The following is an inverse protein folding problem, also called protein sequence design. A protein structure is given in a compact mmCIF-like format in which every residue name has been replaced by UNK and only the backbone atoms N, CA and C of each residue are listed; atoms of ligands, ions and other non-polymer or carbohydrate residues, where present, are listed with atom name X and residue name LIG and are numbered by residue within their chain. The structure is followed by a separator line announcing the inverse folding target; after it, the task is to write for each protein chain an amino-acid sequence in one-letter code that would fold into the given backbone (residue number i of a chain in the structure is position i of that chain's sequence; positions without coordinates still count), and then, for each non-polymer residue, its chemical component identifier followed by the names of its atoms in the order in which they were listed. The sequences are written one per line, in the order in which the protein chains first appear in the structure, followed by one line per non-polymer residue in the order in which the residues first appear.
data_IF_001134406345
#
_entry.id   IF_001134406345
#
_cell.length_a   1.000
_cell.length_b   1.000
_cell.length_c   1.000
_cell.angle_alpha   90.00
_cell.angle_beta   90.00
_cell.angle_gamma   90.00
#
_symmetry.space_group_name_H-M   'P 1'
#
loop_
_entity.id
_entity.type
_entity.pdbx_description
1 polymer ?
#
# COMPACT_ATOMS: atom_id res chain seq x y z
N UNK A 1 -55.98 -1.62 -17.15
CA UNK A 1 -54.99 -1.47 -17.42
C UNK A 1 -54.56 -0.11 -18.28
N UNK A 2 -53.51 0.40 -17.89
CA UNK A 2 -52.82 1.60 -18.42
C UNK A 2 -51.38 0.93 -18.02
N UNK A 3 -50.84 0.89 -19.97
CA UNK A 3 -49.33 0.77 -19.74
C UNK A 3 -48.79 2.35 -19.65
N UNK A 4 -47.45 1.81 -19.01
CA UNK A 4 -46.47 3.37 -19.11
C UNK A 4 -45.21 2.95 -19.63
N UNK A 5 -45.77 3.57 -20.87
CA UNK A 5 -44.17 3.45 -21.85
C UNK A 5 -43.15 4.43 -21.02
N UNK A 6 -41.63 4.03 -20.83
CA UNK A 6 -40.79 4.50 -20.55
C UNK A 6 -39.76 4.72 -21.55
N UNK A 7 -39.65 6.05 -21.64
CA UNK A 7 -38.76 6.58 -22.99
C UNK A 7 -37.31 6.72 -22.34
N UNK A 8 -36.52 5.49 -22.95
CA UNK A 8 -34.92 6.00 -22.60
C UNK A 8 -34.44 7.02 -23.37
N UNK A 9 -33.91 8.40 -22.72
CA UNK A 9 -32.87 8.66 -23.16
C UNK A 9 -31.55 8.38 -23.13
N UNK A 10 -30.80 7.81 -24.36
CA UNK A 10 -29.68 7.90 -23.90
C UNK A 10 -28.80 9.33 -24.45
N UNK A 11 -28.10 9.46 -23.51
CA UNK A 11 -26.95 10.46 -23.58
C UNK A 11 -25.67 10.02 -24.54
N UNK A 12 -25.60 10.67 -25.45
CA UNK A 12 -24.33 10.31 -26.08
C UNK A 12 -22.97 11.64 -25.87
N UNK A 13 -22.49 10.25 -25.17
CA UNK A 13 -20.56 11.42 -24.54
C UNK A 13 -20.23 11.14 -26.19
N UNK A 14 -20.00 12.71 -26.48
CA UNK A 14 -19.15 12.96 -27.43
C UNK A 14 -17.81 13.06 -27.14
N UNK A 15 -16.72 12.61 -27.45
CA UNK A 15 -14.94 12.85 -26.56
C UNK A 15 -14.35 13.84 -28.21
N UNK A 16 -14.09 15.19 -27.69
CA UNK A 16 -13.60 15.94 -28.83
C UNK A 16 -12.38 15.46 -29.11
N UNK A 17 -11.51 14.62 -29.64
CA UNK A 17 -10.31 14.60 -30.31
C UNK A 17 -9.55 15.60 -30.41
N UNK A 18 -8.48 15.68 -29.40
CA UNK A 18 -7.31 16.59 -29.25
C UNK A 18 -5.94 16.39 -29.59
N UNK A 19 -5.71 16.39 -31.04
CA UNK A 19 -4.32 16.44 -31.86
C UNK A 19 -3.71 16.69 -30.80
N UNK A 20 -2.77 15.99 -30.13
CA UNK A 20 -1.81 16.23 -29.92
C UNK A 20 -0.34 16.15 -31.09
N UNK A 21 -0.06 17.63 -31.02
CA UNK A 21 1.19 18.06 -31.83
C UNK A 21 2.17 17.26 -31.12
N UNK A 22 3.24 16.14 -31.51
CA UNK A 22 4.44 15.69 -31.17
C UNK A 22 5.92 16.71 -31.31
N UNK A 23 6.42 16.95 -30.48
CA UNK A 23 7.77 17.60 -31.25
C UNK A 23 8.94 16.69 -31.57
N UNK A 24 9.29 17.32 -32.54
CA UNK A 24 10.41 16.72 -33.34
C UNK A 24 11.85 16.56 -32.55
N UNK A 25 12.14 15.05 -32.37
CA UNK A 25 12.96 14.50 -31.48
C UNK A 25 14.66 14.63 -32.43
N UNK A 26 15.01 15.79 -32.14
CA UNK A 26 16.09 15.83 -32.59
C UNK A 26 16.80 15.05 -32.75
N UNK A 27 18.06 14.33 -33.55
CA UNK A 27 18.80 13.05 -33.65
C UNK A 27 19.95 12.88 -32.58
N UNK A 28 20.38 12.29 -32.03
CA UNK A 28 21.22 12.56 -31.31
C UNK A 28 22.77 12.24 -32.43
N UNK A 29 23.62 13.08 -31.65
CA UNK A 29 25.12 13.51 -32.16
C UNK A 29 26.15 12.47 -32.21
N UNK A 30 26.57 11.83 -33.43
CA UNK A 30 28.17 11.52 -33.71
C UNK A 30 28.35 10.75 -32.48
N UNK A 31 28.47 9.30 -32.57
CA UNK A 31 29.23 8.23 -31.67
C UNK A 31 30.44 8.68 -32.11
N UNK A 32 31.24 9.29 -30.32
CA UNK A 32 32.99 9.04 -30.41
C UNK A 32 33.42 7.54 -29.84
N UNK A 33 34.60 7.46 -30.53
CA UNK A 33 35.15 5.86 -30.09
C UNK A 33 35.24 5.80 -29.30
N UNK A 34 34.98 4.84 -28.12
CA UNK A 34 35.33 4.73 -26.46
C UNK A 34 36.71 4.15 -26.89
N UNK A 35 37.41 4.95 -26.31
CA UNK A 35 38.97 4.35 -25.70
C UNK A 35 38.30 3.38 -24.71
N UNK A 36 38.41 1.87 -24.97
CA UNK A 36 38.47 1.19 -23.83
C UNK A 36 40.28 0.99 -23.06
N UNK A 37 40.23 1.62 -21.70
CA UNK A 37 41.34 1.39 -20.69
C UNK A 37 40.64 -0.15 -19.96
N UNK A 38 41.57 -0.73 -20.54
CA UNK A 38 41.02 -2.02 -19.58
C UNK A 38 41.87 -1.69 -17.96
N UNK A 39 41.33 -1.70 -17.37
CA UNK A 39 41.59 -1.59 -15.46
C UNK A 39 41.99 -2.96 -15.23
N UNK A 40 43.03 -3.18 -14.79
CA UNK A 40 43.85 -4.27 -14.17
C UNK A 40 42.59 -4.85 -12.94
N UNK A 41 41.62 -5.77 -12.65
CA UNK A 41 41.75 -6.59 -11.84
C UNK A 41 40.82 -5.54 -10.03
N UNK A 42 39.81 -5.22 -10.30
CA UNK A 42 39.25 -5.41 -8.83
C UNK A 42 38.61 -6.13 -8.68
N UNK A 43 39.13 -7.13 -8.00
CA UNK A 43 38.69 -8.38 -7.28
C UNK A 43 37.04 -8.48 -6.37
N UNK A 44 36.09 -8.67 -6.40
CA UNK A 44 35.15 -8.58 -6.39
C UNK A 44 34.86 -8.79 -4.92
N UNK A 45 34.63 -7.62 -4.20
CA UNK A 45 34.13 -7.58 -2.94
C UNK A 45 33.07 -8.27 -2.73
N UNK A 46 33.60 -9.37 -1.57
CA UNK A 46 31.66 -10.35 -1.37
C UNK A 46 30.81 -9.57 -1.01
N UNK A 47 30.04 -9.60 -1.84
CA UNK A 47 29.06 -9.40 -2.02
C UNK A 47 27.92 -9.70 -0.63
N UNK A 48 27.53 -9.00 -0.06
CA UNK A 48 27.42 -9.11 1.67
C UNK A 48 26.45 -9.99 1.03
N UNK A 49 26.01 -11.52 1.38
CA UNK A 49 25.21 -12.54 1.32
C UNK A 49 23.68 -11.84 1.68
N UNK A 50 23.12 -11.78 1.09
CA UNK A 50 21.58 -11.25 0.65
C UNK A 50 20.82 -12.12 1.82
N UNK A 51 21.24 -12.13 3.15
CA UNK A 51 20.44 -13.12 4.24
C UNK A 51 19.11 -12.03 4.07
N UNK A 52 18.24 -12.23 3.68
CA UNK A 52 16.85 -11.28 4.12
C UNK A 52 16.50 -12.05 5.46
N UNK A 53 16.98 -12.14 6.03
CA UNK A 53 16.38 -12.30 7.34
C UNK A 53 15.24 -10.89 7.33
N UNK A 54 13.56 -11.28 7.32
CA UNK A 54 12.98 -10.77 7.45
C UNK A 54 13.06 -10.16 9.00
N UNK A 55 13.44 -8.76 9.14
CA UNK A 55 13.65 -8.70 10.65
C UNK A 55 12.21 -7.88 10.94
N UNK A 56 12.14 -8.64 12.06
CA UNK A 56 10.75 -8.18 12.96
C UNK A 56 11.42 -7.26 13.68
N UNK A 57 10.52 -6.27 13.35
CA UNK A 57 11.09 -4.82 14.09
C UNK A 57 10.60 -4.81 15.34
N UNK A 58 9.99 -5.93 16.05
CA UNK A 58 9.00 -6.07 17.24
C UNK A 58 7.41 -5.60 17.11
N UNK A 59 7.49 -4.79 16.18
CA UNK A 59 5.97 -4.68 15.94
C UNK A 59 4.64 -5.80 15.67
N UNK A 60 4.80 -6.82 14.96
CA UNK A 60 4.03 -7.47 14.78
C UNK A 60 3.85 -8.01 16.29
N UNK A 61 4.87 -8.50 16.84
CA UNK A 61 5.01 -8.99 18.61
C UNK A 61 4.32 -8.01 19.36
N UNK A 62 4.41 -6.99 19.38
CA UNK A 62 3.65 -5.66 19.94
C UNK A 62 1.92 -5.69 20.18
N UNK A 63 1.59 -5.80 18.48
CA UNK A 63 0.03 -6.02 18.23
C UNK A 63 -0.36 -7.24 18.84
N UNK A 64 0.56 -8.38 18.52
CA UNK A 64 -0.03 -9.64 19.17
C UNK A 64 0.18 -9.86 20.70
N UNK A 65 0.68 -8.94 21.31
CA UNK A 65 0.59 -9.04 22.63
C UNK A 65 -0.71 -8.19 23.60
N UNK A 66 -1.16 -7.37 22.41
CA UNK A 66 -2.60 -6.41 22.82
C UNK A 66 -3.39 -7.72 23.45
N UNK A 67 -3.82 -6.98 24.68
CA UNK A 67 -5.18 -7.57 25.22
C UNK A 67 -6.31 -7.46 24.95
N UNK A 68 -6.61 -6.27 23.99
CA UNK A 68 -7.83 -5.73 23.49
C UNK A 68 -8.55 -6.79 22.27
N UNK A 69 -9.61 -6.53 21.98
CA UNK A 69 -9.90 -7.63 20.99
C UNK A 69 -10.21 -6.74 19.81
N UNK A 70 -9.32 -7.58 18.57
CA UNK A 70 -9.18 -6.92 17.53
C UNK A 70 -10.42 -6.39 16.33
N UNK A 71 -10.03 -4.88 16.41
CA UNK A 71 -11.12 -3.66 16.06
C UNK A 71 -12.05 -3.58 17.00
N UNK A 72 -12.31 -3.39 17.91
CA UNK A 72 -12.45 -2.90 19.31
C UNK A 72 -11.67 -1.22 19.20
N UNK A 73 -12.41 -0.18 19.64
CA UNK A 73 -11.78 1.25 19.62
C UNK A 73 -10.79 1.05 20.52
N UNK A 74 -10.23 0.46 21.48
CA UNK A 74 -8.90 0.70 22.31
C UNK A 74 -8.13 -0.80 21.85
N UNK A 75 -8.45 -1.43 21.14
CA UNK A 75 -7.82 -1.93 20.02
C UNK A 75 -7.09 -0.98 18.85
N UNK A 76 -8.05 -0.59 18.34
CA UNK A 76 -7.77 0.39 16.99
C UNK A 76 -6.80 1.83 17.64
N UNK A 77 -6.88 2.05 18.86
CA UNK A 77 -5.98 3.17 19.19
C UNK A 77 -5.24 2.96 19.85
N UNK A 78 -4.46 1.25 20.60
CA UNK A 78 -3.33 0.89 20.64
C UNK A 78 -2.09 0.80 19.78
N UNK A 79 -3.02 0.08 18.19
CA UNK A 79 -2.07 -0.39 17.18
C UNK A 79 -1.63 0.91 16.28
N UNK A 80 -2.88 1.68 16.34
CA UNK A 80 -2.30 3.05 15.46
C UNK A 80 -1.16 3.80 16.77
N UNK A 81 -1.14 3.79 17.98
CA UNK A 81 0.07 4.27 18.81
C UNK A 81 1.43 3.53 18.20
N UNK A 82 1.48 2.16 18.18
CA UNK A 82 2.06 1.38 18.12
C UNK A 82 3.08 1.45 16.54
N UNK A 83 1.66 1.70 15.71
CA UNK A 83 2.16 1.97 14.47
C UNK A 83 3.00 3.32 13.87
N UNK A 84 2.16 4.69 14.59
CA UNK A 84 2.79 5.62 14.49
C UNK A 84 4.55 6.04 15.27
N UNK A 85 4.55 5.47 16.30
CA UNK A 85 5.83 5.42 17.01
C UNK A 85 6.60 4.69 15.95
N UNK A 86 6.40 4.46 15.23
CA UNK A 86 7.20 3.07 14.29
C UNK A 86 7.69 3.39 12.97
N UNK A 87 7.01 4.13 12.43
CA UNK A 87 6.50 4.25 10.66
C UNK A 87 6.31 5.66 10.65
N UNK A 88 5.97 6.76 11.22
CA UNK A 88 5.50 7.92 11.43
C UNK A 88 6.88 8.70 10.98
N UNK A 89 7.63 8.69 10.00
CA UNK A 89 9.23 9.17 10.23
C UNK A 89 9.32 10.56 9.97
N UNK A 90 7.94 11.19 9.32
CA UNK A 90 8.31 12.66 10.10
C UNK A 90 7.50 13.49 10.70
N UNK A 91 6.98 12.50 11.81
CA UNK A 91 6.07 13.77 12.94
C UNK A 91 5.09 14.20 12.48
N UNK A 92 4.25 13.54 11.65
CA UNK A 92 3.11 14.18 10.97
C UNK A 92 1.93 13.62 11.53
N UNK A 93 1.84 12.75 12.57
CA UNK A 93 0.57 11.65 13.41
C UNK A 93 -0.18 11.35 12.27
N UNK A 94 0.45 10.77 11.10
CA UNK A 94 -0.05 9.77 10.00
C UNK A 94 0.90 8.81 10.00
N UNK A 95 0.28 7.80 9.05
CA UNK A 95 1.32 7.20 7.88
C UNK A 95 0.88 7.30 6.79
N UNK A 96 1.42 8.29 5.99
CA UNK A 96 0.91 9.40 4.93
C UNK A 96 1.73 9.52 3.83
N UNK A 97 2.95 9.14 3.88
CA UNK A 97 4.02 8.69 2.16
C UNK A 97 4.30 7.27 2.52
N UNK A 98 4.69 7.10 1.04
CA UNK A 98 4.89 5.68 0.63
C UNK A 98 6.06 5.12 0.85
N UNK A 99 7.05 5.91 1.27
CA UNK A 99 8.44 5.98 2.27
C UNK A 99 8.15 4.69 3.41
N UNK A 100 6.69 5.33 3.96
CA UNK A 100 6.40 4.87 5.57
C UNK A 100 5.26 3.60 5.48
N UNK A 101 4.83 3.52 4.70
CA UNK A 101 3.83 2.56 4.41
C UNK A 101 4.78 1.09 3.73
N UNK A 102 6.01 1.53 2.71
CA UNK A 102 6.94 0.52 2.21
C UNK A 102 8.01 0.07 3.75
N UNK A 103 8.07 0.85 4.90
CA UNK A 103 8.63 0.12 5.77
C UNK A 103 8.07 -0.25 6.70
N UNK A 104 6.46 -0.57 6.93
CA UNK A 104 6.13 -1.36 7.85
C UNK A 104 5.84 -3.16 6.53
N UNK A 105 6.83 -3.72 7.21
CA UNK A 105 6.54 -5.40 7.56
C UNK A 105 5.37 -6.22 6.68
N UNK A 106 5.39 -7.00 6.22
CA UNK A 106 4.64 -8.19 6.04
C UNK A 106 4.00 -8.91 7.34
N UNK A 107 4.80 -9.15 8.05
CA UNK A 107 4.57 -9.23 9.91
C UNK A 107 3.48 -8.83 10.55
N UNK A 108 3.53 -7.53 10.59
CA UNK A 108 3.06 -6.66 10.87
C UNK A 108 1.59 -6.18 10.23
N UNK A 109 1.52 -6.48 8.68
CA UNK A 109 0.03 -6.61 8.71
C UNK A 109 -0.30 -7.84 8.49
N UNK A 110 -0.08 -9.06 8.72
CA UNK A 110 -0.42 -10.24 9.18
C UNK A 110 -0.81 -10.20 10.50
N UNK A 111 -0.05 -9.67 11.26
CA UNK A 111 -0.62 -9.56 12.64
C UNK A 111 -1.87 -8.92 13.47
N UNK A 112 -1.81 -7.65 12.56
CA UNK A 112 -3.30 -7.14 12.41
C UNK A 112 -4.55 -7.97 12.28
N UNK A 113 -4.22 -8.25 10.70
CA UNK A 113 -5.11 -9.13 10.11
C UNK A 113 -5.66 -10.51 10.80
N UNK A 114 -4.78 -11.23 11.79
CA UNK A 114 -5.09 -12.60 12.70
C UNK A 114 -5.75 -11.88 13.74
N UNK A 115 -5.61 -10.96 14.09
CA UNK A 115 -6.28 -10.58 15.17
C UNK A 115 -8.15 -10.20 15.05
N UNK A 116 -7.87 -9.45 13.95
CA UNK A 116 -9.03 -9.20 13.71
C UNK A 116 -10.11 -10.15 13.26
N UNK A 117 -9.44 -11.10 12.45
CA UNK A 117 -10.30 -11.87 11.39
C UNK A 117 -10.25 -12.93 13.16
N UNK A 118 -10.17 -12.99 14.13
CA UNK A 118 -10.14 -14.01 14.84
C UNK A 118 -11.44 -13.09 16.31
N UNK A 119 -11.66 -12.01 16.20
CA UNK A 119 -12.87 -11.29 17.11
C UNK A 119 -13.83 -11.16 15.78
N UNK A 120 -13.56 -10.61 14.96
CA UNK A 120 -14.83 -10.37 13.77
C UNK A 120 -15.01 -11.15 12.50
N UNK A 121 -14.08 -12.45 12.45
CA UNK A 121 -14.75 -13.22 11.40
C UNK A 121 -14.65 -12.57 9.80
N UNK A 122 -13.41 -11.36 9.75
CA UNK A 122 -13.56 -10.67 8.46
C UNK A 122 -12.33 -10.63 8.43
N UNK A 123 -11.56 -9.77 7.06
CA UNK A 123 -10.35 -9.25 6.89
C UNK A 123 -10.04 -7.70 7.85
N UNK A 124 -8.91 -7.56 8.02
CA UNK A 124 -8.37 -5.99 8.36
C UNK A 124 -8.43 -5.25 7.19
N UNK A 125 -8.58 -5.41 6.34
CA UNK A 125 -8.40 -4.84 4.73
C UNK A 125 -10.09 -4.33 4.27
N UNK A 126 -10.93 -5.04 4.92
CA UNK A 126 -12.52 -5.06 4.87
C UNK A 126 -12.95 -4.04 6.10
N UNK A 127 -12.35 -4.73 6.88
CA UNK A 127 -13.17 -3.99 8.30
C UNK A 127 -12.73 -2.09 8.01
N UNK A 128 -11.44 -2.16 7.78
CA UNK A 128 -10.96 -0.91 8.06
C UNK A 128 -11.01 -0.17 6.35
N UNK A 129 -11.67 -0.90 5.26
CA UNK A 129 -11.66 -0.11 3.84
C UNK A 129 -10.49 0.56 3.14
N UNK A 130 -9.55 -1.11 3.60
CA UNK A 130 -8.46 -0.68 2.87
C UNK A 130 -8.53 -1.08 1.53
N UNK A 131 -9.54 -2.25 0.93
CA UNK A 131 -10.13 -2.81 -0.11
C UNK A 131 -11.25 -1.21 -0.92
N UNK A 132 -10.95 -0.83 -1.71
CA UNK A 132 -11.82 0.56 -2.25
C UNK A 132 -13.45 0.26 -2.46
N UNK A 133 -14.08 -0.92 -1.87
CA UNK A 133 -15.32 -1.43 -2.24
C UNK A 133 -15.96 -1.17 -0.83
N UNK A 134 -14.91 -0.45 -0.35
CA UNK A 134 -15.85 -0.05 1.46
C UNK A 134 -15.54 1.32 1.76
N UNK A 135 -16.21 1.49 2.91
CA UNK A 135 -15.85 2.60 3.83
C UNK A 135 -14.55 3.40 4.30
N UNK A 136 -13.68 4.24 3.98
CA UNK A 136 -12.58 4.41 4.79
C UNK A 136 -12.67 4.59 6.16
N UNK A 137 -12.13 3.35 6.48
CA UNK A 137 -11.94 3.94 8.26
C UNK A 137 -10.28 3.52 8.74
N UNK A 138 -9.56 3.50 7.82
CA UNK A 138 -7.92 3.15 7.95
C UNK A 138 -7.49 4.18 8.79
N UNK A 139 -7.98 5.05 8.97
CA UNK A 139 -7.62 6.50 10.04
C UNK A 139 -7.57 5.95 11.24
N UNK A 140 -8.51 4.94 11.70
CA UNK A 140 -8.07 4.43 13.10
C UNK A 140 -7.24 3.64 13.49
N UNK A 141 -6.49 3.23 12.41
CA UNK A 141 -4.98 2.28 12.48
C UNK A 141 -3.76 3.58 12.37
N UNK A 142 -4.51 4.89 12.29
CA UNK A 142 -3.45 5.92 11.78
C UNK A 142 -2.71 6.21 10.33
N UNK A 143 -3.41 5.58 9.97
CA UNK A 143 -3.12 5.18 7.90
C UNK A 143 -3.96 6.97 7.45
N UNK A 144 -3.23 7.45 6.43
CA UNK A 144 -3.96 8.19 6.02
C UNK A 144 -4.83 8.03 4.51
N UNK A 145 -5.98 8.23 4.19
CA UNK A 145 -6.83 7.98 3.29
C UNK A 145 -6.12 8.25 1.53
N UNK A 146 -5.25 9.00 1.43
CA UNK A 146 -4.70 9.63 0.41
C UNK A 146 -3.90 8.13 0.28
N UNK A 147 -3.44 7.64 1.12
CA UNK A 147 -2.44 6.60 1.34
C UNK A 147 -3.01 5.17 0.36
N UNK A 148 -4.28 4.87 0.62
CA UNK A 148 -5.14 4.01 0.70
C UNK A 148 -4.84 2.82 -0.40
N UNK A 149 -4.53 3.37 -1.72
CA UNK A 149 -4.53 2.53 -2.42
C UNK A 149 -2.76 2.00 -2.77
N UNK A 150 -1.69 2.75 -1.93
CA UNK A 150 -0.37 2.40 -1.78
C UNK A 150 -0.46 1.38 -0.39
N UNK A 151 -1.36 1.44 0.66
CA UNK A 151 -1.58 0.41 1.25
C UNK A 151 -1.60 -0.34 1.17
N UNK A 152 -3.12 -0.41 0.07
CA UNK A 152 -3.74 -1.88 -0.44
C UNK A 152 -2.78 -2.80 -1.45
N UNK A 153 -1.97 -2.31 -2.12
CA UNK A 153 -0.67 -2.40 -2.58
C UNK A 153 0.39 -2.95 -1.83
N UNK A 154 0.65 -2.38 -0.79
CA UNK A 154 1.62 -3.23 0.20
C UNK A 154 1.13 -4.39 1.15
N UNK A 155 -0.25 -4.34 1.06
CA UNK A 155 -0.72 -5.20 1.59
C UNK A 155 -0.97 -6.52 1.06
N UNK A 156 -1.18 -6.50 -0.44
CA UNK A 156 -1.53 -7.29 -1.23
C UNK A 156 -0.36 -8.00 -2.11
N UNK A 157 1.12 -7.48 -1.60
CA UNK A 157 2.46 -8.15 -1.48
C UNK A 157 2.69 -8.97 -0.69
N UNK A 158 1.68 -8.52 0.82
CA UNK A 158 2.30 -9.64 1.38
C UNK A 158 1.44 -11.12 1.34
N UNK A 159 0.71 -10.99 0.66
CA UNK A 159 -0.03 -12.25 0.03
C UNK A 159 -1.43 -12.34 1.36
N UNK A 160 -2.09 -11.18 1.79
CA UNK A 160 -3.56 -11.14 2.39
C UNK A 160 -4.45 -11.17 1.71
N UNK A 161 -5.48 -11.46 2.44
CA UNK A 161 -6.84 -11.42 1.82
C UNK A 161 -7.99 -10.61 1.69
N UNK A 162 -8.46 -10.40 0.98
CA UNK A 162 -9.55 -9.19 0.47
C UNK A 162 -10.43 -9.75 -0.05
N UNK A 163 -10.98 -11.06 0.11
CA UNK A 163 -12.06 -11.25 -0.17
C UNK A 163 -13.39 -12.08 0.37
N UNK A 164 -13.44 -11.94 1.51
CA UNK A 164 -14.50 -11.82 2.69
C UNK A 164 -15.15 -11.00 2.97
N UNK A 165 -16.39 -10.95 3.10
CA UNK A 165 -17.46 -9.98 2.74
C UNK A 165 -17.39 -9.73 4.63
N UNK A 166 -17.39 -8.31 5.20
CA UNK A 166 -18.74 -8.42 6.58
C UNK A 166 -19.86 -8.69 6.86
#
# INVERSE_FOLDING_TARGET
MVGLTLALVAVACQRPSREVAYPEVSEPSRAQPAVIVELPGAEPEPEPARASVVADDGVSLAIEALPEEGGSDEWDEAVSEILLASYDNDGSGWIDSPGEIEAVPCATFWSMHVAVERVRGTEVAVLYGIDPDYIWVGSALGFSEDMRKTLEMAMRACDLPFDKPL
#
